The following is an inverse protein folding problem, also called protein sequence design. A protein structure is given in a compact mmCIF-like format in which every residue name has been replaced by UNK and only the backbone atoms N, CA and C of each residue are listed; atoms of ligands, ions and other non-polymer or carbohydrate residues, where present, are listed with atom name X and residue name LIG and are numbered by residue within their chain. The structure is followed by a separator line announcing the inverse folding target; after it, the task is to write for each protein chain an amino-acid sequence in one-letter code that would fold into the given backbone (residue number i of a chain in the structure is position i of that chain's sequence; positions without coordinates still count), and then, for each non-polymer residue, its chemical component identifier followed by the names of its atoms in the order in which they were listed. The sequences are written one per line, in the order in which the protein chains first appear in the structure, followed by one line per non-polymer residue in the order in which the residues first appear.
data_IF_262616083578
#
_entry.id   IF_262616083578
#
_cell.length_a   1.000
_cell.length_b   1.000
_cell.length_c   1.000
_cell.angle_alpha   90.00
_cell.angle_beta   90.00
_cell.angle_gamma   90.00
#
_symmetry.space_group_name_H-M   'P 1'
#
loop_
_entity.id
_entity.type
_entity.pdbx_description
1 polymer ?
#
# COMPACT_ATOMS: atom_id res chain seq x y z
N UNK A 1 -20.12 -23.85 -19.44
CA UNK A 1 -19.70 -23.30 -19.03
C UNK A 1 -18.88 -22.52 -20.13
N UNK A 2 -18.56 -21.43 -19.98
CA UNK A 2 -17.70 -20.42 -20.64
C UNK A 2 -16.42 -20.24 -19.86
N UNK A 3 -15.33 -20.88 -20.02
CA UNK A 3 -14.30 -20.63 -19.39
C UNK A 3 -13.97 -18.98 -19.94
N UNK A 4 -14.18 -18.33 -19.13
CA UNK A 4 -13.70 -16.75 -19.18
C UNK A 4 -12.06 -16.99 -19.56
N UNK A 5 -11.42 -16.26 -20.65
CA UNK A 5 -9.85 -16.25 -21.12
C UNK A 5 -9.56 -14.92 -20.44
N UNK A 6 -8.67 -15.75 -20.20
CA UNK A 6 -7.25 -14.20 -19.64
C UNK A 6 -6.97 -13.42 -20.51
N UNK A 7 -8.01 -13.08 -21.94
CA UNK A 7 -7.83 -11.73 -22.77
C UNK A 7 -9.08 -11.03 -22.22
N UNK A 8 -10.13 -11.65 -22.04
CA UNK A 8 -11.00 -11.26 -21.37
C UNK A 8 -11.21 -10.48 -19.58
N UNK A 9 -9.80 -10.97 -19.09
CA UNK A 9 -9.50 -10.03 -17.80
C UNK A 9 -8.65 -9.04 -18.43
N UNK A 10 -8.11 -8.61 -19.96
CA UNK A 10 -7.54 -7.58 -20.50
C UNK A 10 -7.88 -6.43 -20.42
N UNK A 11 -9.32 -6.27 -20.01
CA UNK A 11 -9.54 -5.00 -20.61
C UNK A 11 -9.50 -3.39 -19.89
N UNK A 12 -7.70 -3.45 -20.09
CA UNK A 12 -6.85 -2.39 -18.60
C UNK A 12 -6.35 -2.85 -17.29
N UNK A 13 -6.58 -3.67 -16.92
CA UNK A 13 -5.73 -4.18 -15.68
C UNK A 13 -4.99 -2.84 -14.68
N UNK A 14 -5.49 -2.06 -13.61
CA UNK A 14 -5.17 -1.03 -13.01
C UNK A 14 -3.83 -1.51 -12.29
N UNK A 15 -2.83 -0.64 -12.08
CA UNK A 15 -1.46 -0.89 -11.49
C UNK A 15 -1.58 0.11 -10.39
N UNK A 16 -1.42 0.26 -8.96
CA UNK A 16 -1.14 1.29 -8.23
C UNK A 16 -0.23 0.92 -8.02
N UNK A 17 1.07 2.24 -7.63
CA UNK A 17 2.54 2.10 -7.44
C UNK A 17 2.66 3.45 -6.73
N UNK A 18 3.67 3.02 -6.02
CA UNK A 18 4.77 3.99 -5.56
C UNK A 18 5.74 4.43 -5.68
N UNK A 19 6.33 5.67 -5.75
CA UNK A 19 8.11 6.03 -5.72
C UNK A 19 8.46 6.14 -4.58
N UNK A 20 9.60 5.51 -3.98
CA UNK A 20 10.38 6.06 -2.94
C UNK A 20 11.63 5.83 -3.24
N UNK A 21 12.47 6.32 -2.58
CA UNK A 21 14.23 6.76 -2.57
C UNK A 21 14.71 7.94 -1.72
N UNK A 22 15.90 8.33 -1.46
CA UNK A 22 16.56 9.36 -0.64
C UNK A 22 16.58 10.47 -1.71
N UNK A 23 16.43 11.55 -0.97
CA UNK A 23 16.44 13.32 -1.52
C UNK A 23 17.60 13.24 -3.03
N UNK A 24 17.64 13.96 -3.98
CA UNK A 24 18.14 14.01 -5.01
C UNK A 24 18.50 12.26 -5.52
N UNK A 25 17.82 10.79 -5.28
CA UNK A 25 17.86 10.21 -6.25
C UNK A 25 17.00 9.96 -7.19
N UNK A 26 16.37 10.65 -7.76
CA UNK A 26 15.80 11.46 -9.25
C UNK A 26 14.52 10.99 -9.10
N UNK A 27 13.60 11.07 -8.02
CA UNK A 27 12.55 10.43 -8.36
C UNK A 27 11.56 11.04 -8.94
N UNK A 28 11.15 12.57 -8.45
CA UNK A 28 10.45 13.05 -9.55
C UNK A 28 10.79 13.00 -10.85
N UNK A 29 12.42 13.35 -11.82
CA UNK A 29 12.50 13.13 -12.76
C UNK A 29 12.01 11.96 -13.37
N UNK A 30 12.43 10.79 -12.98
CA UNK A 30 12.15 9.59 -13.33
C UNK A 30 10.10 9.78 -13.25
N UNK A 31 9.52 9.85 -12.61
CA UNK A 31 8.37 9.81 -12.90
C UNK A 31 7.83 11.28 -13.68
N UNK A 32 8.44 11.90 -13.81
CA UNK A 32 8.67 13.35 -15.48
C UNK A 32 8.68 12.57 -16.75
N UNK A 33 9.90 11.52 -16.49
CA UNK A 33 10.23 10.49 -17.90
C UNK A 33 8.76 10.10 -17.88
N UNK A 34 8.55 9.15 -17.41
CA UNK A 34 7.44 8.26 -17.47
C UNK A 34 6.57 8.74 -18.05
N UNK A 35 6.09 9.88 -17.16
CA UNK A 35 4.50 10.90 -17.82
C UNK A 35 5.07 11.35 -18.92
N UNK A 36 6.16 12.38 -19.18
CA UNK A 36 6.82 12.17 -21.04
C UNK A 36 6.90 11.52 -22.27
N UNK A 37 7.20 10.28 -21.50
CA UNK A 37 7.53 9.50 -22.81
C UNK A 37 6.60 8.60 -22.98
N UNK A 38 5.48 8.54 -22.05
CA UNK A 38 4.29 7.04 -22.07
C UNK A 38 3.20 8.28 -22.83
N UNK A 39 3.35 9.55 -23.71
CA UNK A 39 2.47 10.78 -24.65
C UNK A 39 1.62 10.97 -23.58
N UNK A 40 1.56 10.94 -22.01
CA UNK A 40 0.44 11.54 -21.48
C UNK A 40 0.77 12.58 -20.46
N UNK A 41 1.63 13.18 -21.27
CA UNK A 41 1.61 14.84 -21.39
C UNK A 41 0.82 15.50 -22.43
N UNK A 42 -0.19 16.76 -22.15
CA UNK A 42 -0.59 17.58 -22.89
C UNK A 42 0.53 18.40 -23.89
N UNK A 43 0.42 18.80 -24.50
CA UNK A 43 1.47 19.26 -25.44
C UNK A 43 1.81 20.91 -24.33
N UNK A 44 0.44 21.48 -24.23
CA UNK A 44 0.76 22.50 -23.66
C UNK A 44 1.40 22.88 -22.10
N UNK A 45 1.53 21.88 -21.39
CA UNK A 45 2.28 21.72 -20.25
C UNK A 45 3.44 21.11 -20.31
N UNK A 46 3.81 20.80 -21.12
CA UNK A 46 5.32 20.42 -21.77
C UNK A 46 5.69 21.87 -22.40
N UNK A 47 5.03 22.72 -23.02
CA UNK A 47 6.26 24.16 -23.59
C UNK A 47 5.52 24.96 -22.01
N UNK A 48 4.85 25.15 -21.04
CA UNK A 48 5.43 25.44 -20.06
C UNK A 48 6.50 24.91 -18.75
N UNK A 49 6.94 23.62 -18.82
CA UNK A 49 7.51 22.97 -18.22
C UNK A 49 8.94 23.73 -18.89
N UNK A 50 9.42 23.59 -20.01
CA UNK A 50 10.59 23.86 -21.06
C UNK A 50 10.73 25.36 -20.89
N UNK A 51 9.42 26.31 -21.04
CA UNK A 51 9.72 27.83 -20.63
C UNK A 51 10.02 28.14 -18.96
N UNK A 52 9.57 27.02 -18.26
CA UNK A 52 9.93 27.36 -16.83
C UNK A 52 11.42 27.38 -16.54
N UNK A 53 11.70 25.95 -17.10
CA UNK A 53 13.38 25.70 -17.22
C UNK A 53 14.17 26.22 -17.85
N UNK A 54 13.91 26.91 -18.94
CA UNK A 54 14.74 28.00 -19.51
C UNK A 54 14.45 29.36 -19.13
N UNK A 55 13.69 29.20 -18.12
CA UNK A 55 13.59 31.00 -16.98
C UNK A 55 14.75 30.73 -15.78
N UNK A 56 14.89 29.39 -15.77
CA UNK A 56 15.99 28.63 -14.49
C UNK A 56 17.29 28.48 -14.93
N UNK A 57 17.47 28.52 -16.40
CA UNK A 57 18.93 28.38 -17.50
C UNK A 57 19.27 27.04 -17.10
N UNK A 58 18.29 25.97 -17.53
CA UNK A 58 18.59 24.64 -17.77
C UNK A 58 18.77 24.52 -19.22
N UNK A 59 19.56 23.78 -19.83
CA UNK A 59 19.74 23.56 -21.10
C UNK A 59 18.00 22.62 -22.26
N UNK A 60 17.64 22.16 -20.96
CA UNK A 60 16.45 21.02 -21.22
C UNK A 60 15.58 20.92 -20.20
N UNK A 61 13.83 20.57 -20.37
CA UNK A 61 12.70 20.50 -19.96
C UNK A 61 13.25 19.74 -18.45
N UNK A 62 12.98 20.76 -17.49
CA UNK A 62 13.29 19.63 -15.98
C UNK A 62 11.77 19.32 -15.89
N UNK A 63 11.97 17.91 -15.92
CA UNK A 63 10.49 17.20 -15.63
C UNK A 63 10.37 16.58 -14.61
N UNK A 64 11.06 17.28 -13.38
CA UNK A 64 10.18 17.35 -11.84
C UNK A 64 9.26 18.53 -11.84
N UNK A 65 9.49 19.43 -12.64
CA UNK A 65 8.11 20.33 -12.97
C UNK A 65 6.84 20.12 -12.83
N UNK A 66 6.79 18.59 -13.14
CA UNK A 66 5.58 18.27 -13.49
C UNK A 66 4.63 17.49 -12.38
N UNK A 67 5.49 16.89 -11.58
CA UNK A 67 5.13 16.66 -10.54
C UNK A 67 5.39 17.27 -9.12
N UNK A 68 6.02 18.75 -9.04
CA UNK A 68 6.01 19.18 -7.95
C UNK A 68 4.87 20.28 -8.07
N UNK A 69 3.64 20.00 -7.40
CA UNK A 69 3.01 20.88 -6.81
C UNK A 69 2.39 22.07 -6.23
N UNK A 70 2.97 21.85 -4.64
CA UNK A 70 3.72 23.33 -3.96
C UNK A 70 4.38 24.45 -4.50
N UNK A 71 4.07 25.45 -4.61
CA UNK A 71 5.01 26.62 -4.66
C UNK A 71 6.41 25.92 -3.44
N UNK A 72 6.60 25.76 -2.53
CA UNK A 72 7.26 25.35 -1.40
C UNK A 72 8.07 23.76 -2.09
N UNK A 73 7.75 23.29 -2.56
CA UNK A 73 8.09 21.92 -3.18
C UNK A 73 9.36 22.51 -4.47
N UNK A 74 8.70 23.35 -4.82
CA UNK A 74 9.23 23.84 -6.67
C UNK A 74 10.64 25.42 -5.77
N UNK A 75 10.04 25.83 -4.72
CA UNK A 75 11.43 26.37 -4.26
C UNK A 75 12.65 25.27 -3.38
N UNK A 76 12.19 24.35 -2.68
CA UNK A 76 12.96 23.71 -2.33
C UNK A 76 13.77 22.39 -2.99
N UNK A 77 13.37 21.96 -4.18
CA UNK A 77 13.62 21.14 -5.28
C UNK A 77 13.48 19.84 -4.22
N UNK A 78 12.07 19.62 -3.71
CA UNK A 78 11.58 18.12 -3.05
C UNK A 78 10.25 18.11 -2.39
N UNK A 79 9.65 16.74 -3.29
CA UNK A 79 8.24 16.57 -2.82
C UNK A 79 8.24 16.38 -1.50
N UNK A 80 6.97 17.19 -1.08
CA UNK A 80 6.66 17.19 0.48
C UNK A 80 5.20 16.52 0.84
N UNK A 81 4.58 16.48 -0.36
CA UNK A 81 2.94 15.17 -0.13
C UNK A 81 2.91 14.84 -0.96
N UNK A 82 2.05 13.50 -0.83
CA UNK A 82 2.14 12.55 -1.88
C UNK A 82 0.88 13.13 -3.15
N UNK A 83 1.79 12.83 -4.44
CA UNK A 83 1.24 13.49 -5.68
C UNK A 83 0.69 12.14 -6.22
N UNK A 84 -0.77 12.36 -6.36
CA UNK A 84 -1.38 10.89 -7.04
C UNK A 84 -1.00 11.00 -8.31
N UNK A 85 -0.85 10.69 -8.83
CA UNK A 85 -1.14 10.85 -11.27
C UNK A 85 -1.49 9.44 -11.66
N UNK A 86 -1.95 10.14 -12.84
CA UNK A 86 -2.58 9.15 -13.71
C UNK A 86 -2.47 8.84 -14.68
N UNK A 87 -2.30 7.65 -15.29
CA UNK A 87 -1.18 7.62 -17.29
C UNK A 87 -1.88 6.30 -17.15
N UNK A 88 -1.73 6.04 -18.68
CA UNK A 88 -2.35 4.98 -18.75
C UNK A 88 -1.29 4.56 -20.43
N UNK A 89 -1.17 3.27 -20.63
CA UNK A 89 -0.49 2.73 -21.92
C UNK A 89 -1.47 1.87 -22.81
N UNK A 90 -1.31 1.56 -24.02
CA UNK A 90 -2.16 0.37 -24.29
C UNK A 90 -2.26 -1.07 -24.09
N UNK A 91 -1.76 -1.13 -23.03
CA UNK A 91 -1.35 -2.20 -22.01
C UNK A 91 -2.41 -2.46 -20.82
N UNK A 92 -2.20 -1.14 -19.66
CA UNK A 92 -2.40 -0.47 -18.50
C UNK A 92 -2.57 0.64 -17.96
N UNK A 93 -3.60 0.61 -17.63
CA UNK A 93 -3.76 1.74 -16.45
C UNK A 93 -2.76 1.89 -15.04
N UNK A 94 -2.35 3.25 -14.68
CA UNK A 94 -1.41 3.07 -13.52
C UNK A 94 -2.45 4.36 -12.69
N UNK A 95 -1.82 4.40 -11.33
CA UNK A 95 -2.35 4.99 -10.47
C UNK A 95 -0.68 5.35 -9.39
N UNK A 96 -0.25 6.50 -10.00
CA UNK A 96 1.32 6.71 -9.48
C UNK A 96 0.91 7.48 -8.00
N UNK A 97 1.70 6.84 -7.04
CA UNK A 97 1.82 7.79 -5.60
C UNK A 97 2.94 8.21 -5.55
N UNK A 98 3.49 9.93 -5.90
CA UNK A 98 4.49 9.98 -5.65
C UNK A 98 4.91 10.53 -3.95
N UNK A 99 6.25 8.92 -3.58
CA UNK A 99 5.82 9.96 -1.84
C UNK A 99 7.45 10.76 -2.07
N UNK A 100 7.67 11.54 -0.79
CA UNK A 100 9.03 12.33 -0.14
C UNK A 100 9.51 11.53 0.28
N UNK A 101 11.01 12.21 0.17
CA UNK A 101 12.01 11.14 -0.39
C UNK A 101 12.47 11.49 1.52
N UNK A 102 12.19 12.27 2.00
CA UNK A 102 13.23 13.12 3.10
C UNK A 102 12.10 12.19 4.94
N UNK A 103 13.20 11.76 5.49
CA UNK A 103 13.09 11.17 6.66
C UNK A 103 11.87 11.87 7.57
N UNK A 104 11.52 13.18 7.63
CA UNK A 104 10.22 13.74 8.34
C UNK A 104 8.62 13.35 8.07
N UNK A 105 9.02 12.88 6.75
CA UNK A 105 7.48 12.02 5.49
C UNK A 105 7.13 10.75 5.92
N UNK A 106 7.84 10.12 6.44
CA UNK A 106 7.64 8.71 6.81
C UNK A 106 5.72 8.65 6.78
N UNK A 107 5.01 9.42 7.44
CA UNK A 107 3.74 9.17 7.39
C UNK A 107 2.91 9.40 6.24
N UNK A 108 3.72 9.95 4.75
CA UNK A 108 3.05 10.21 3.53
C UNK A 108 3.80 9.22 2.90
N UNK A 109 4.84 8.31 2.86
CA UNK A 109 5.13 7.40 2.71
C UNK A 109 4.06 6.14 2.75
N UNK A 110 3.57 5.96 3.87
CA UNK A 110 2.77 4.89 4.88
C UNK A 110 1.37 5.06 3.92
N UNK A 111 0.99 6.64 3.85
CA UNK A 111 0.02 6.82 3.14
C UNK A 111 0.09 6.14 1.40
N UNK A 112 1.04 6.70 0.72
CA UNK A 112 1.34 6.12 -0.53
C UNK A 112 0.65 4.90 -0.18
N UNK A 113 1.85 4.04 0.13
CA UNK A 113 2.58 3.14 0.14
C UNK A 113 1.12 1.83 0.40
N UNK A 114 0.28 2.36 1.70
CA UNK A 114 -0.76 1.13 1.52
C UNK A 114 -2.10 1.02 1.07
N UNK A 115 -1.72 1.40 -0.06
CA UNK A 115 -3.18 1.38 -1.38
C UNK A 115 -2.18 0.37 -2.32
N UNK A 116 -0.72 0.82 -2.30
CA UNK A 116 0.65 0.39 -3.51
C UNK A 116 0.44 -1.47 -3.76
N UNK A 117 0.40 -1.90 -5.17
CA UNK A 117 0.83 -3.44 -5.62
C UNK A 117 2.12 -3.52 -5.73
N UNK A 118 3.18 -2.00 -6.07
CA UNK A 118 4.38 -1.86 -6.47
C UNK A 118 4.88 -0.79 -5.71
N UNK A 119 6.40 -0.86 -5.18
CA UNK A 119 6.98 0.14 -4.90
C UNK A 119 8.46 0.31 -5.90
N UNK A 120 8.79 1.23 -6.06
CA UNK A 120 9.60 2.00 -6.81
C UNK A 120 10.84 2.49 -6.21
N UNK A 121 11.57 1.85 -5.43
CA UNK A 121 12.74 2.26 -5.05
C UNK A 121 13.81 2.68 -5.63
N UNK A 122 13.86 4.20 -5.65
CA UNK A 122 15.12 4.62 -6.32
C UNK A 122 16.37 4.86 -5.52
N UNK A 123 17.89 4.37 -6.17
CA UNK A 123 19.17 4.81 -5.51
C UNK A 123 20.12 5.35 -6.70
N UNK A 124 20.62 6.23 -5.76
CA UNK A 124 21.45 6.99 -6.63
C UNK A 124 22.76 6.30 -6.92
N UNK A 125 23.24 5.89 -7.97
CA UNK A 125 24.68 4.43 -8.44
C UNK A 125 26.07 5.08 -8.03
N UNK A 126 25.90 6.30 -7.50
CA UNK A 126 27.17 7.45 -6.96
C UNK A 126 26.73 6.91 -5.33
N UNK A 127 25.77 6.57 -4.50
CA UNK A 127 26.09 6.76 -3.13
C UNK A 127 25.68 5.24 -2.29
N UNK A 128 25.11 4.53 -3.38
CA UNK A 128 24.97 3.15 -3.65
C UNK A 128 23.85 2.90 -1.84
N UNK A 129 23.38 1.86 -1.85
CA UNK A 129 22.48 1.81 -0.35
C UNK A 129 22.54 2.58 0.89
N UNK A 130 21.54 3.88 1.08
CA UNK A 130 21.81 4.55 2.15
C UNK A 130 20.80 4.27 3.21
N UNK A 131 20.69 4.86 4.30
CA UNK A 131 19.90 4.48 5.39
C UNK A 131 18.35 5.07 5.00
N UNK A 132 18.13 5.91 4.08
CA UNK A 132 17.28 6.40 3.46
C UNK A 132 16.45 4.80 2.64
N UNK A 133 17.49 4.83 2.39
CA UNK A 133 17.00 3.18 0.88
C UNK A 133 16.57 2.23 1.99
N UNK A 134 17.24 2.31 2.98
CA UNK A 134 17.04 0.84 3.89
C UNK A 134 15.61 0.88 4.37
N UNK A 135 15.03 2.12 5.07
CA UNK A 135 14.17 2.74 5.73
C UNK A 135 13.04 2.66 5.33
N UNK A 136 12.71 3.00 3.47
CA UNK A 136 12.15 2.60 2.47
C UNK A 136 11.45 1.91 2.00
N UNK A 137 12.79 0.50 2.23
CA UNK A 137 12.33 -0.56 2.00
C UNK A 137 11.73 -1.31 3.24
N UNK A 138 11.91 -1.27 4.25
CA UNK A 138 11.51 -1.64 5.48
C UNK A 138 10.20 -0.93 5.23
N UNK A 139 9.64 0.00 5.16
CA UNK A 139 8.48 0.57 5.19
C UNK A 139 7.53 -0.45 4.45
N UNK A 140 8.14 -0.29 2.83
CA UNK A 140 7.59 -1.19 1.71
C UNK A 140 7.00 -2.44 2.53
N UNK A 141 7.92 -3.26 2.90
CA UNK A 141 7.90 -4.85 3.63
C UNK A 141 6.97 -4.66 4.81
N UNK A 142 7.18 -3.39 5.72
CA UNK A 142 5.87 -3.51 6.87
C UNK A 142 4.37 -3.27 6.17
N UNK A 143 4.39 -2.37 5.40
CA UNK A 143 2.97 -2.21 4.41
C UNK A 143 2.46 -3.62 3.60
N UNK A 144 3.47 -4.79 3.63
CA UNK A 144 2.95 -5.50 2.79
C UNK A 144 3.21 -5.41 1.07
N UNK A 145 3.70 -4.47 0.83
CA UNK A 145 3.81 -4.39 -0.86
C UNK A 145 3.95 -5.54 -1.67
N UNK A 146 3.41 -6.00 -2.50
CA UNK A 146 3.68 -7.61 -3.10
C UNK A 146 4.51 -7.37 -3.93
N UNK A 147 4.66 -5.88 -4.63
CA UNK A 147 6.28 -6.04 -5.48
C UNK A 147 6.60 -5.06 -5.07
N UNK A 148 8.13 -5.27 -5.04
CA UNK A 148 9.47 -3.94 -5.11
C UNK A 148 10.56 -4.01 -6.20
N UNK A 149 10.86 -2.85 -6.32
CA UNK A 149 11.32 -2.52 -7.90
C UNK A 149 12.88 -1.74 -7.25
N UNK A 150 13.80 -2.33 -7.31
CA UNK A 150 15.37 -1.44 -7.50
C UNK A 150 15.43 -0.98 -8.98
N UNK A 151 15.28 0.76 -8.54
CA UNK A 151 15.73 1.42 -10.05
C UNK A 151 16.93 2.08 -9.57
N UNK A 152 18.10 1.76 -9.62
CA UNK A 152 19.47 2.11 -9.42
C UNK A 152 19.86 3.20 -10.64
N UNK A 153 19.34 4.22 -10.41
CA UNK A 153 19.61 5.62 -11.32
C UNK A 153 20.75 6.47 -11.33
N UNK A 154 20.92 7.16 -12.42
CA UNK A 154 21.90 8.05 -12.34
C UNK A 154 23.47 7.37 -12.97
N UNK A 155 23.15 6.08 -13.79
CA UNK A 155 24.07 5.22 -14.40
C UNK A 155 24.87 6.12 -15.02
N UNK A 156 24.44 7.01 -15.68
CA UNK A 156 25.44 7.95 -16.80
C UNK A 156 26.06 8.23 -16.02
N UNK A 157 26.25 8.84 -14.72
CA UNK A 157 27.50 9.35 -13.35
C UNK A 157 28.76 8.61 -13.28
N UNK A 158 28.02 6.92 -13.39
CA UNK A 158 29.10 5.91 -13.43
C UNK A 158 29.69 5.10 -14.58
N UNK A 159 29.43 5.76 -15.46
CA UNK A 159 29.96 5.96 -16.82
C UNK A 159 29.32 4.21 -17.14
N UNK A 160 27.91 3.91 -16.44
CA UNK A 160 27.11 2.75 -17.09
C UNK A 160 28.16 1.57 -17.03
N UNK A 161 28.57 1.34 -15.60
CA UNK A 161 29.58 0.54 -15.24
C UNK A 161 28.85 -0.59 -14.22
N UNK A 162 28.59 -2.23 -14.93
CA UNK A 162 27.52 -3.58 -14.63
C UNK A 162 28.23 -3.63 -13.27
N UNK A 163 29.59 -3.39 -13.08
CA UNK A 163 29.87 -4.05 -11.62
C UNK A 163 29.26 -3.07 -10.10
N UNK A 164 29.07 -1.71 -10.83
CA UNK A 164 28.69 -0.53 -9.62
C UNK A 164 27.22 -1.48 -9.60
N UNK A 165 26.57 -1.75 -10.66
CA UNK A 165 25.14 -1.80 -10.14
C UNK A 165 24.84 -3.64 -9.59
N UNK A 166 26.04 -4.32 -9.73
CA UNK A 166 25.87 -5.36 -9.37
C UNK A 166 25.58 -5.51 -7.95
N UNK A 167 26.60 -4.79 -7.44
CA UNK A 167 27.32 -4.35 -5.69
C UNK A 167 25.94 -3.90 -5.24
N UNK A 168 25.27 -2.59 -5.63
CA UNK A 168 24.21 -2.33 -5.19
C UNK A 168 23.42 -3.30 -5.12
N UNK A 169 22.59 -3.93 -6.25
CA UNK A 169 21.41 -4.49 -6.90
C UNK A 169 22.15 -6.05 -5.32
N UNK A 170 23.17 -6.37 -5.15
CA UNK A 170 23.28 -7.52 -4.33
C UNK A 170 23.14 -6.96 -2.91
N UNK A 171 23.37 -6.02 -2.45
CA UNK A 171 23.34 -4.86 -1.05
C UNK A 171 21.98 -5.20 -1.06
N UNK A 172 21.25 -4.33 -1.68
CA UNK A 172 19.76 -4.28 -1.23
C UNK A 172 18.92 -5.44 -1.45
N UNK A 173 19.14 -6.47 -2.09
CA UNK A 173 18.59 -7.96 -2.33
C UNK A 173 18.58 -8.45 -1.44
N UNK A 174 19.53 -8.27 -0.81
CA UNK A 174 20.36 -9.33 0.70
C UNK A 174 19.42 -8.46 2.08
N UNK A 175 19.41 -7.27 1.94
CA UNK A 175 18.52 -6.50 3.21
C UNK A 175 16.86 -6.54 2.95
N UNK A 176 16.18 -6.71 1.43
CA UNK A 176 15.07 -7.25 1.42
C UNK A 176 15.21 -8.14 1.65
N UNK A 177 15.96 -9.24 1.24
CA UNK A 177 15.30 -10.57 2.12
C UNK A 177 15.26 -10.67 3.56
N UNK A 178 16.25 -10.12 4.19
CA UNK A 178 16.09 -10.14 5.20
C UNK A 178 14.78 -9.37 6.07
N UNK A 179 14.25 -8.61 5.35
CA UNK A 179 12.92 -8.14 5.70
C UNK A 179 11.74 -8.79 5.34
N UNK A 180 11.81 -9.72 4.60
CA UNK A 180 11.02 -10.81 4.55
C UNK A 180 10.01 -10.80 2.70
N UNK A 181 10.93 -9.75 2.21
CA UNK A 181 10.37 -9.77 0.54
C UNK A 181 11.41 -10.24 -0.35
N UNK A 182 10.70 -11.42 -0.67
CA UNK A 182 11.51 -12.35 -1.52
C UNK A 182 11.91 -12.33 -2.85
N UNK A 183 11.38 -11.43 -3.57
CA UNK A 183 12.00 -11.03 -4.74
C UNK A 183 11.58 -9.18 -5.20
N UNK A 184 13.05 -9.18 -5.87
CA UNK A 184 13.28 -7.77 -6.00
C UNK A 184 13.03 -7.71 -7.26
N UNK A 185 13.06 -6.82 -8.44
CA UNK A 185 13.66 -6.66 -9.50
C UNK A 185 14.85 -5.24 -9.53
N UNK A 186 15.87 -5.68 -10.04
CA UNK A 186 16.48 -4.24 -10.28
C UNK A 186 17.16 -4.62 -11.50
N UNK A 187 16.78 -3.05 -11.79
CA UNK A 187 16.67 -2.32 -13.06
C UNK A 187 17.49 -0.76 -13.21
N UNK A 188 18.86 -0.66 -13.52
CA UNK A 188 19.69 0.20 -13.65
C UNK A 188 18.73 1.45 -14.98
N UNK A 189 18.66 2.43 -14.57
CA UNK A 189 18.60 3.13 -15.43
C UNK A 189 19.06 4.79 -15.48
N UNK A 190 18.90 5.56 -16.22
CA UNK A 190 19.01 6.60 -16.10
C UNK A 190 17.87 7.68 -16.61
N UNK A 191 17.09 8.00 -15.55
CA UNK A 191 15.86 9.08 -15.37
C UNK A 191 16.40 10.28 -16.38
N UNK A 192 17.32 11.27 -16.45
CA UNK A 192 17.86 12.09 -16.95
C UNK A 192 17.94 11.85 -18.77
N UNK A 193 18.44 10.87 -19.08
CA UNK A 193 19.18 10.42 -20.29
C UNK A 193 17.84 9.51 -20.61
N UNK A 194 17.21 8.87 -20.02
CA UNK A 194 15.86 7.54 -20.63
C UNK A 194 16.56 6.73 -20.69
N UNK A 195 17.70 5.90 -20.48
CA UNK A 195 17.89 4.66 -20.65
C UNK A 195 16.67 3.78 -19.51
N UNK A 196 16.80 3.02 -19.84
CA UNK A 196 15.89 1.71 -19.85
C UNK A 196 14.72 2.23 -18.28
N UNK A 197 14.26 3.30 -18.73
CA UNK A 197 13.40 3.96 -18.64
C UNK A 197 11.75 3.77 -19.22
N UNK A 198 11.86 3.64 -20.86
CA UNK A 198 10.79 3.19 -21.33
C UNK A 198 11.63 2.36 -22.42
N UNK A 199 12.02 2.92 -23.26
CA UNK A 199 13.30 1.98 -24.24
C UNK A 199 14.65 1.91 -23.35
N UNK A 200 14.71 0.10 -24.07
CA UNK A 200 16.05 -0.10 -23.43
C UNK A 200 17.01 0.46 -24.07
N UNK A 201 18.32 0.53 -22.70
CA UNK A 201 18.83 1.21 -22.81
C UNK A 201 20.52 1.01 -24.00
N UNK A 202 21.17 1.07 -24.84
CA UNK A 202 22.29 1.17 -25.81
C UNK A 202 23.64 1.52 -24.92
N UNK A 203 23.36 1.97 -24.09
CA UNK A 203 24.69 2.12 -23.15
C UNK A 203 25.21 0.60 -22.30
N UNK A 204 24.16 0.28 -22.01
CA UNK A 204 23.85 -1.06 -20.96
C UNK A 204 23.66 -2.45 -21.45
N UNK A 205 24.68 -2.72 -22.84
CA UNK A 205 24.61 -3.81 -23.34
C UNK A 205 24.32 -5.14 -22.40
N UNK A 206 25.09 -5.09 -21.48
CA UNK A 206 25.12 -5.93 -20.25
C UNK A 206 23.58 -6.40 -19.73
N UNK A 207 22.96 -5.46 -19.45
CA UNK A 207 21.97 -5.67 -18.65
C UNK A 207 20.55 -6.17 -20.04
N UNK A 208 20.26 -7.75 -19.61
CA UNK A 208 19.12 -8.25 -20.09
C UNK A 208 17.40 -8.30 -19.56
N UNK A 209 17.48 -7.26 -18.84
CA UNK A 209 15.84 -7.02 -17.59
C UNK A 209 15.42 -6.32 -18.61
N UNK A 210 14.58 -6.17 -17.83
CA UNK A 210 12.99 -5.08 -18.36
C UNK A 210 13.30 -3.60 -18.12
N UNK A 211 12.78 -3.02 -18.97
CA UNK A 211 12.62 -1.29 -18.65
C UNK A 211 11.78 -1.28 -17.84
N UNK A 212 11.87 -0.04 -16.70
CA UNK A 212 10.90 0.25 -15.98
C UNK A 212 9.40 0.57 -16.28
N UNK A 213 9.25 0.60 -17.34
CA UNK A 213 7.88 0.40 -17.92
C UNK A 213 7.30 -0.90 -18.31
N UNK A 214 8.46 -1.76 -19.00
CA UNK A 214 7.80 -2.70 -19.51
C UNK A 214 7.65 -3.74 -18.12
N UNK A 215 8.40 -3.91 -16.96
CA UNK A 215 7.73 -4.19 -15.59
C UNK A 215 6.53 -3.72 -15.01
N UNK A 216 6.24 -2.42 -15.11
CA UNK A 216 4.81 -1.83 -14.29
C UNK A 216 3.57 -2.12 -15.65
N UNK A 217 3.82 -2.67 -16.35
CA UNK A 217 3.16 -2.73 -17.64
C UNK A 217 3.01 -4.71 -17.74
N UNK A 218 4.13 -5.01 -16.91
CA UNK A 218 3.76 -6.97 -17.19
C UNK A 218 3.69 -7.40 -15.68
N UNK A 219 3.91 -6.81 -14.83
CA UNK A 219 3.85 -7.01 -13.39
C UNK A 219 2.44 -7.74 -12.89
N UNK A 220 2.17 -9.20 -12.84
CA UNK A 220 0.89 -9.80 -12.26
C UNK A 220 0.33 -8.92 -11.24
N UNK A 221 -0.56 -8.44 -11.75
CA UNK A 221 -1.42 -7.78 -10.03
C UNK A 221 -2.79 -8.66 -9.72
N UNK A 222 -2.77 -10.30 -10.49
CA UNK A 222 -3.72 -11.02 -9.92
C UNK A 222 -3.69 -11.21 -8.53
N UNK A 223 -4.64 -10.91 -8.05
CA UNK A 223 -5.58 -11.21 -6.89
C UNK A 223 -5.63 -12.69 -7.13
N UNK A 224 -4.97 -13.67 -6.13
CA UNK A 224 -5.21 -14.98 -6.13
C UNK A 224 -6.10 -14.98 -5.63
N UNK A 225 -7.35 -15.23 -6.19
CA UNK A 225 -8.49 -15.45 -5.71
C UNK A 225 -8.80 -16.84 -5.02
N UNK A 226 -7.59 -18.01 -5.62
CA UNK A 226 -7.43 -19.20 -5.11
C UNK A 226 -7.06 -18.78 -3.57
N UNK A 227 -6.21 -18.17 -2.69
CA UNK A 227 -5.89 -17.96 -1.61
C UNK A 227 -6.02 -16.85 -0.75
N UNK A 228 -7.20 -16.35 -1.33
CA UNK A 228 -7.84 -14.97 -0.83
C UNK A 228 -9.12 -15.68 0.14
N UNK A 229 -9.17 -15.29 1.69
CA UNK A 229 -9.85 -15.26 2.23
C UNK A 229 -11.42 -14.23 1.75
N UNK A 230 -12.39 -15.24 1.59
CA UNK A 230 -13.49 -14.12 0.92
C UNK A 230 -13.91 -13.05 2.12
N UNK A 231 -14.33 -11.49 1.44
CA UNK A 231 -14.45 -10.54 2.72
C UNK A 231 -15.61 -9.85 2.04
N UNK A 232 -17.06 -9.36 2.52
CA UNK A 232 -17.42 -8.17 1.79
C UNK A 232 -18.13 -8.03 3.12
N UNK A 233 -17.54 -6.41 3.24
CA UNK A 233 -18.15 -5.60 4.11
C UNK A 233 -19.39 -4.70 3.79
N UNK A 234 -20.35 -4.70 4.17
CA UNK A 234 -21.61 -4.17 4.21
C UNK A 234 -21.25 -3.00 4.29
N UNK A 235 -21.54 -1.85 3.03
CA UNK A 235 -21.50 -0.59 2.96
C UNK A 235 -22.74 -0.07 3.22
N UNK A 236 -23.99 -0.57 2.66
CA UNK A 236 -25.33 -0.13 2.17
C UNK A 236 -26.67 -0.95 2.33
N UNK A 237 -27.49 -0.92 3.00
CA UNK A 237 -28.58 -1.95 2.50
C UNK A 237 -30.02 -1.19 1.94
N UNK A 238 -29.96 -2.05 0.91
CA UNK A 238 -31.32 -1.42 -0.16
C UNK A 238 -32.14 -2.30 0.22
N UNK A 239 -33.13 -0.90 0.74
CA UNK A 239 -34.86 -1.73 0.73
C UNK A 239 -35.93 -0.52 -0.08
N UNK A 240 -35.97 -0.88 -1.24
CA UNK A 240 -37.05 0.32 -1.87
C UNK A 240 -38.03 0.87 -1.33
N UNK A 241 -38.79 -0.49 -0.83
CA UNK A 241 -40.41 -0.02 0.06
C UNK A 241 -41.12 0.40 -1.82
N UNK A 242 -41.14 -0.04 -2.47
CA UNK A 242 -42.12 0.02 -3.57
C UNK A 242 -42.98 -0.48 -3.84
N UNK A 243 -44.24 -0.58 -4.45
CA UNK A 243 -44.96 -1.78 -4.79
C UNK A 243 -44.79 -2.53 -5.48
N UNK A 244 -43.56 -2.58 -6.46
CA UNK A 244 -42.71 -3.68 -7.27
C UNK A 244 -41.74 -4.12 -6.45
N UNK A 245 -41.29 -3.93 -5.30
CA UNK A 245 -40.44 -4.29 -4.72
C UNK A 245 -40.85 -4.11 -3.11
N UNK A 246 -41.45 -4.44 -2.47
CA UNK A 246 -42.25 -4.47 -0.88
C UNK A 246 -41.06 -4.96 0.23
N UNK A 247 -40.63 -6.37 -0.54
CA UNK A 247 -40.16 -7.17 0.18
C UNK A 247 -38.68 -7.05 0.00
N UNK A 248 -38.50 -6.12 -0.83
CA UNK A 248 -36.65 -6.48 -1.44
C UNK A 248 -35.49 -5.92 -0.49
N UNK A 249 -34.79 -6.78 -0.34
CA UNK A 249 -33.45 -6.43 1.09
C UNK A 249 -32.47 -7.02 -0.16
N UNK A 250 -31.64 -6.05 -0.49
CA UNK A 250 -30.16 -6.30 -1.02
C UNK A 250 -28.95 -5.68 -0.04
N UNK A 251 -28.20 -6.58 0.43
CA UNK A 251 -26.67 -5.70 0.89
C UNK A 251 -25.57 -5.77 0.02
N UNK A 252 -25.16 -4.03 -0.29
CA UNK A 252 -24.29 -3.78 -1.08
C UNK A 252 -22.79 -3.06 -0.57
N UNK A 253 -21.66 -3.57 -0.95
CA UNK A 253 -20.58 -3.77 -0.80
C UNK A 253 -19.67 -3.87 -1.68
N UNK A 254 -18.21 -3.50 -1.54
CA UNK A 254 -17.64 -3.71 -2.41
C UNK A 254 -16.79 -5.22 -2.20
N UNK A 255 -16.51 -6.01 -2.62
CA UNK A 255 -15.92 -7.13 -2.49
C UNK A 255 -14.55 -6.73 -2.11
N UNK A 256 -14.01 -7.37 -0.85
CA UNK A 256 -12.65 -6.84 -0.27
C UNK A 256 -11.57 -8.02 -0.80
N UNK A 257 -11.86 -9.21 -1.03
CA UNK A 257 -11.22 -10.29 -1.25
C UNK A 257 -11.95 -11.61 -1.20
N UNK A 258 -11.36 -12.63 -2.13
CA UNK A 258 -12.21 -13.64 -2.97
C UNK A 258 -13.36 -13.24 -3.53
N UNK A 259 -13.89 -14.18 -3.75
CA UNK A 259 -15.15 -14.66 -4.59
C UNK A 259 -16.42 -14.82 -3.89
N UNK A 260 -17.58 -14.49 -4.14
CA UNK A 260 -18.91 -15.05 -3.76
C UNK A 260 -19.55 -16.00 -4.77
N UNK A 261 -20.60 -16.88 -4.49
CA UNK A 261 -21.32 -17.61 -5.65
C UNK A 261 -22.68 -17.72 -5.01
N UNK A 262 -23.64 -17.72 -6.02
CA UNK A 262 -25.06 -17.94 -5.41
C UNK A 262 -25.20 -19.14 -5.11
N UNK A 263 -25.60 -19.39 -4.20
CA UNK A 263 -26.02 -20.51 -3.35
C UNK A 263 -25.05 -21.20 -2.14
N UNK A 264 -23.89 -20.38 -1.92
CA UNK A 264 -23.00 -20.55 -1.60
C UNK A 264 -23.45 -20.14 0.38
N UNK A 265 -23.23 -21.11 1.24
CA UNK A 265 -23.19 -20.99 2.57
C UNK A 265 -22.33 -19.72 3.09
N UNK A 266 -23.15 -18.47 3.71
CA UNK A 266 -22.45 -17.44 4.51
C UNK A 266 -22.63 -17.24 5.66
N UNK A 267 -21.54 -16.13 6.40
CA UNK A 267 -21.82 -16.34 7.71
C UNK A 267 -22.12 -14.05 8.14
N UNK A 268 -23.01 -14.24 8.77
CA UNK A 268 -22.76 -12.46 9.39
C UNK A 268 -22.03 -11.83 10.33
N UNK A 269 -21.19 -11.74 10.07
CA UNK A 269 -19.84 -11.09 11.48
C UNK A 269 -20.43 -9.36 11.79
N UNK A 270 -20.56 -9.19 13.18
CA UNK A 270 -20.21 -10.07 14.05
C UNK A 270 -21.38 -10.77 14.80
N UNK A 271 -22.64 -10.47 14.23
CA UNK A 271 -23.69 -11.31 14.74
C UNK A 271 -23.62 -13.35 15.08
N UNK A 272 -22.68 -13.56 13.72
CA UNK A 272 -22.24 -14.90 14.00
C UNK A 272 -24.10 -16.06 13.27
N UNK A 273 -24.96 -15.18 12.70
CA UNK A 273 -25.85 -15.94 12.06
C UNK A 273 -25.51 -16.47 10.53
N UNK A 274 -26.04 -17.65 10.38
CA UNK A 274 -25.62 -17.92 8.98
C UNK A 274 -26.77 -18.11 8.11
N UNK A 275 -26.52 -18.22 6.64
CA UNK A 275 -27.78 -18.41 5.49
C UNK A 275 -27.08 -18.71 3.92
N UNK A 276 -27.67 -18.58 2.97
CA UNK A 276 -27.14 -19.19 1.89
C UNK A 276 -27.18 -17.54 0.79
N UNK A 277 -26.69 -17.51 0.03
CA UNK A 277 -26.88 -16.59 -1.14
C UNK A 277 -27.66 -16.80 -2.00
N UNK A 278 -28.76 -16.05 -2.05
CA UNK A 278 -30.01 -16.17 -3.35
C UNK A 278 -29.71 -15.83 -4.24
N UNK A 279 -28.79 -14.73 -4.42
CA UNK A 279 -28.57 -13.65 -5.50
C UNK A 279 -27.46 -12.21 -5.09
N UNK A 280 -26.67 -12.29 -6.80
CA UNK A 280 -25.75 -11.45 -6.54
C UNK A 280 -26.49 -10.63 -7.77
N UNK A 281 -26.24 -9.50 -7.86
CA UNK A 281 -26.18 -8.31 -9.00
C UNK A 281 -24.61 -7.56 -8.78
N UNK A 282 -24.30 -7.63 -10.01
CA UNK A 282 -23.15 -6.65 -9.99
C UNK A 282 -23.76 -5.57 -11.60
N UNK A 283 -23.25 -4.14 -10.93
CA UNK A 283 -24.31 -3.27 -11.14
C UNK A 283 -25.72 -3.26 -11.93
N UNK A 284 -26.29 -3.62 -10.84
CA UNK A 284 -27.64 -3.72 -11.26
C UNK A 284 -28.14 -5.04 -12.30
N UNK A 285 -27.32 -5.94 -12.93
CA UNK A 285 -27.06 -7.06 -13.81
C UNK A 285 -27.01 -8.39 -12.40
N UNK A 286 -27.51 -9.04 -13.20
CA UNK A 286 -28.00 -10.68 -11.92
C UNK A 286 -26.52 -10.84 -12.89
N UNK A 287 -25.55 -11.97 -11.75
CA UNK A 287 -24.43 -13.02 -11.88
C UNK A 287 -24.54 -14.28 -11.24
N UNK A 288 -24.26 -15.05 -11.83
CA UNK A 288 -23.65 -16.43 -10.95
C UNK A 288 -22.25 -16.10 -9.86
N UNK A 289 -21.47 -15.75 -9.85
CA UNK A 289 -20.46 -15.32 -9.59
C UNK A 289 -19.83 -13.55 -9.39
N UNK A 290 -19.18 -12.97 -8.20
CA UNK A 290 -18.43 -11.56 -8.30
C UNK A 290 -17.28 -12.00 -7.64
N UNK A 291 -16.56 -11.38 -7.84
CA UNK A 291 -15.12 -11.15 -7.34
C UNK A 291 -14.34 -9.86 -6.55
N UNK A 292 -13.45 -9.86 -6.27
CA UNK A 292 -12.61 -8.46 -5.34
C UNK A 292 -12.69 -7.85 -6.65
N UNK A 293 -12.55 -6.66 -5.62
CA UNK A 293 -12.86 -5.17 -5.85
C UNK A 293 -14.05 -4.59 -7.26
N UNK A 294 -14.78 -5.72 -7.06
CA UNK A 294 -16.69 -4.97 -7.64
C UNK A 294 -17.26 -5.16 -6.66
N UNK A 295 -18.20 -4.19 -7.38
CA UNK A 295 -19.20 -3.26 -6.35
C UNK A 295 -20.45 -4.12 -6.57
N UNK A 296 -21.43 -4.76 -5.72
CA UNK A 296 -22.55 -6.31 -5.69
C UNK A 296 -23.15 -5.42 -4.76
N UNK A 297 -24.52 -6.09 -5.04
CA UNK A 297 -25.62 -6.01 -4.34
C UNK A 297 -25.87 -7.87 -3.77
N UNK A 298 -25.56 -8.17 -3.03
CA UNK A 298 -25.58 -9.49 -2.11
C UNK A 298 -27.25 -9.79 -1.82
N UNK A 299 -28.12 -10.68 -1.72
CA UNK A 299 -29.62 -11.24 -1.58
C UNK A 299 -29.48 -12.04 -1.20
N UNK A 300 -30.04 -12.61 0.22
CA UNK A 300 -29.93 -13.85 0.80
C UNK A 300 -31.01 -14.63 1.03
N UNK A 301 -30.74 -15.62 1.43
CA UNK A 301 -32.44 -16.52 1.51
C UNK A 301 -32.93 -16.09 2.91
N UNK A 302 -32.56 -15.95 3.68
CA UNK A 302 -33.18 -15.53 5.60
C UNK A 302 -33.00 -13.98 5.42
N UNK A 303 -33.84 -13.84 6.21
CA UNK A 303 -34.16 -12.25 6.92
C UNK A 303 -33.69 -12.19 8.09
N UNK A 304 -31.95 -11.63 7.55
CA UNK A 304 -31.24 -11.39 9.25
C UNK A 304 -30.99 -10.00 9.35
N UNK A 305 -30.82 -9.77 10.76
CA UNK A 305 -30.57 -8.02 10.41
C UNK A 305 -29.12 -8.02 10.49
N UNK A 306 -28.96 -7.00 9.30
CA UNK A 306 -27.64 -7.25 8.78
C UNK A 306 -27.70 -5.52 8.69
N UNK A 307 -26.51 -4.78 9.06
CA UNK A 307 -26.06 -2.91 9.13
C UNK A 307 -25.04 -2.54 8.24
N UNK A 308 -25.06 -1.59 8.01
CA UNK A 308 -23.90 -0.65 7.64
C UNK A 308 -22.63 -1.39 8.87
N UNK A 309 -21.02 -1.92 8.00
CA UNK A 309 -20.65 -2.02 8.93
C UNK A 309 -20.39 -3.41 9.39
N UNK A 310 -21.20 -4.31 9.05
CA UNK A 310 -21.62 -5.78 8.89
C UNK A 310 -20.60 -6.50 8.09
N UNK A 311 -19.74 -7.78 8.65
CA UNK A 311 -19.25 -8.14 7.33
C UNK A 311 -19.94 -9.92 6.84
N UNK A 312 -20.02 -10.07 5.26
CA UNK A 312 -20.30 -11.50 5.26
C UNK A 312 -18.95 -11.87 4.60
N UNK A 313 -19.23 -13.36 4.99
CA UNK A 313 -18.04 -14.20 5.11
C UNK A 313 -18.55 -15.56 4.84
N UNK A 314 -17.48 -16.54 4.05
CA UNK A 314 -18.04 -17.90 4.06
C UNK A 314 -18.02 -18.25 4.95
N UNK A 315 -18.94 -19.42 4.82
CA UNK A 315 -19.19 -20.15 6.58
C UNK A 315 -18.33 -20.68 7.76
N UNK A 316 -17.26 -21.33 6.82
CA UNK A 316 -16.28 -22.19 6.61
C UNK A 316 -14.93 -21.48 7.45
N UNK A 317 -15.00 -20.16 6.72
CA UNK A 317 -13.75 -19.22 6.21
C UNK A 317 -14.17 -17.87 7.37
N UNK A 318 -14.79 -17.96 8.61
CA UNK A 318 -14.94 -16.46 9.52
C UNK A 318 -13.78 -16.20 9.89
N UNK A 319 -13.61 -14.91 10.26
CA UNK A 319 -12.49 -14.15 10.78
C UNK A 319 -12.76 -14.48 12.17
N UNK A 320 -11.51 -14.41 13.30
CA UNK A 320 -12.44 -14.24 14.66
C UNK A 320 -12.51 -12.85 15.21
N UNK A 321 -13.71 -12.85 15.67
CA UNK A 321 -14.45 -11.50 16.18
C UNK A 321 -13.55 -11.22 17.67
N UNK A 322 -13.51 -10.13 17.50
CA UNK A 322 -12.07 -9.96 19.12
C UNK A 322 -12.99 -8.51 19.62
N UNK A 323 -12.65 -7.75 20.72
CA UNK A 323 -12.57 -6.04 21.13
C UNK A 323 -11.14 -6.17 21.72
N UNK A 324 -10.19 -6.78 21.68
CA UNK A 324 -8.70 -6.95 22.47
C UNK A 324 -8.43 -6.56 20.51
N UNK A 325 -7.48 -5.59 20.34
CA UNK A 325 -6.63 -5.83 18.64
C UNK A 325 -5.61 -5.46 18.99
N UNK A 326 -4.53 -6.51 19.18
CA UNK A 326 -2.90 -6.10 18.84
C UNK A 326 -2.32 -5.56 17.55
N UNK A 327 -1.89 -4.51 17.28
CA UNK A 327 -1.48 -4.32 16.18
C UNK A 327 -0.01 -3.08 16.01
N UNK A 328 0.36 -3.64 15.05
CA UNK A 328 1.43 -2.82 14.98
C UNK A 328 0.92 -1.51 13.89
N UNK A 329 1.25 -0.47 14.35
CA UNK A 329 0.76 0.80 13.70
C UNK A 329 1.58 2.12 13.53
N UNK A 330 1.61 2.79 12.97
CA UNK A 330 2.10 4.28 12.20
C UNK A 330 1.40 5.43 12.76
N UNK A 331 1.84 6.18 13.49
CA UNK A 331 1.54 7.88 13.90
C UNK A 331 1.52 8.79 12.94
N UNK A 332 0.32 9.26 12.27
CA UNK A 332 0.86 10.00 11.54
C UNK A 332 0.26 11.74 11.93
N UNK A 333 -0.25 11.83 13.00
CA UNK A 333 -0.75 13.12 13.35
C UNK A 333 0.39 13.69 14.02
N UNK A 334 0.36 15.00 14.68
CA UNK A 334 1.21 15.87 15.31
C UNK A 334 1.26 15.42 17.08
N UNK A 335 -0.31 15.17 17.03
CA UNK A 335 -0.84 15.29 18.31
C UNK A 335 -0.43 13.61 18.88
N UNK A 336 0.25 12.96 19.85
CA UNK A 336 0.66 12.41 20.56
C UNK A 336 -0.24 11.10 20.73
N UNK A 337 -0.28 9.85 20.41
CA UNK A 337 -1.06 8.67 20.87
C UNK A 337 -0.28 8.06 22.24
N UNK A 338 -1.52 8.37 23.62
CA UNK A 338 -0.98 7.69 24.46
C UNK A 338 -1.81 6.98 25.11
N UNK A 339 -1.13 6.09 25.82
CA UNK A 339 -2.27 5.06 26.77
C UNK A 339 -3.37 6.10 27.61
N UNK A 340 -4.08 5.24 27.35
CA UNK A 340 -5.61 5.55 27.72
C UNK A 340 -6.49 6.79 26.92
N UNK A 341 -6.15 7.21 25.87
CA UNK A 341 -6.36 7.89 25.23
C UNK A 341 -7.73 6.76 24.56
N UNK A 342 -8.90 7.99 24.52
CA UNK A 342 -9.96 7.53 23.93
C UNK A 342 -10.19 7.90 22.14
N UNK A 343 -10.23 6.96 21.26
CA UNK A 343 -10.39 7.09 20.37
C UNK A 343 -12.05 6.57 19.39
N UNK A 344 -12.12 6.78 17.91
CA UNK A 344 -12.86 6.20 17.07
C UNK A 344 -11.86 5.43 16.34
N UNK A 345 -12.05 3.91 16.24
CA UNK A 345 -11.90 2.66 15.16
C UNK A 345 -12.65 2.52 14.13
N UNK A 346 -11.96 2.89 12.85
CA UNK A 346 -12.66 2.67 11.67
C UNK A 346 -11.84 1.47 10.92
N UNK A 347 -12.59 0.14 10.77
CA UNK A 347 -12.22 -0.71 10.46
C UNK A 347 -13.23 -1.04 9.18
N UNK A 348 -12.85 -1.43 8.49
CA UNK A 348 -14.13 -1.27 6.95
C UNK A 348 -14.33 -0.44 6.76
N UNK A 349 -15.88 -0.70 6.97
CA UNK A 349 -17.16 0.11 7.15
C UNK A 349 -17.81 0.53 8.15
N UNK A 350 -17.64 -0.23 9.05
CA UNK A 350 -17.58 0.21 10.84
C UNK A 350 -16.63 1.10 11.52
N UNK A 351 -17.37 1.76 12.38
CA UNK A 351 -17.01 2.72 13.43
C UNK A 351 -16.95 2.59 14.59
N UNK A 352 -16.07 2.10 15.67
CA UNK A 352 -16.41 1.76 17.15
C UNK A 352 -15.95 2.71 17.91
N UNK A 353 -16.12 2.83 18.93
CA UNK A 353 -15.28 3.68 20.08
C UNK A 353 -14.82 2.57 20.48
N UNK A 354 -13.03 3.24 21.30
CA UNK A 354 -11.95 2.05 21.40
C UNK A 354 -11.23 3.32 22.79
N UNK A 355 -10.47 2.26 23.28
CA UNK A 355 -9.08 2.47 23.99
C UNK A 355 -7.95 2.23 23.53
N UNK A 356 -6.94 3.26 23.94
CA UNK A 356 -5.46 2.84 23.53
C UNK A 356 -4.98 2.28 25.18
N UNK A 357 -5.08 0.75 25.34
CA UNK A 357 -4.73 0.06 26.57
C UNK A 357 -3.68 0.41 26.78
N UNK A 358 -2.80 -0.08 25.90
CA UNK A 358 -1.18 -0.28 25.77
C UNK A 358 -0.23 0.02 24.94
N UNK A 359 0.99 0.16 24.95
CA UNK A 359 1.85 0.27 23.74
C UNK A 359 2.69 -0.25 24.22
N UNK A 360 3.09 -1.56 23.82
CA UNK A 360 4.27 -2.33 24.14
C UNK A 360 5.73 -1.76 23.73
N UNK A 361 5.51 -1.36 22.44
CA UNK A 361 6.87 -1.13 21.86
C UNK A 361 6.82 -0.16 20.98
N UNK A 362 8.17 0.71 20.54
CA UNK A 362 8.13 1.42 19.39
C UNK A 362 9.51 0.42 18.61
N UNK A 363 9.04 0.76 17.17
CA UNK A 363 9.94 0.40 16.32
C UNK A 363 11.01 1.39 16.18
N UNK A 364 12.47 0.98 15.97
CA UNK A 364 13.16 2.28 15.06
C UNK A 364 13.70 1.64 13.67
N UNK A 365 13.50 2.06 12.69
CA UNK A 365 13.71 2.12 11.27
C UNK A 365 14.80 1.85 10.86
N UNK A 366 15.83 2.86 11.69
CA UNK A 366 17.37 2.49 11.08
C UNK A 366 18.07 1.31 11.14
N UNK A 367 17.84 0.52 12.49
CA UNK A 367 17.95 -0.51 12.74
C UNK A 367 17.16 -1.80 13.39
N UNK A 368 16.09 -1.50 12.43
CA UNK A 368 14.33 -2.57 13.39
C UNK A 368 14.66 -2.94 14.88
N UNK A 369 14.95 -2.11 15.79
CA UNK A 369 15.80 -1.98 16.80
C UNK A 369 14.07 -2.13 17.71
N UNK A 370 13.35 -2.77 18.83
CA UNK A 370 12.35 -2.97 19.10
C UNK A 370 12.15 -1.95 20.59
N UNK A 371 12.11 -0.74 20.72
CA UNK A 371 11.81 -0.16 22.28
C UNK A 371 11.51 -0.20 23.48
N UNK A 372 11.27 -0.79 24.19
CA UNK A 372 9.65 -0.86 25.04
C UNK A 372 9.11 -0.15 25.94
N UNK A 373 7.78 0.11 26.43
CA UNK A 373 7.00 1.23 26.84
C UNK A 373 7.41 2.53 26.44
N UNK A 374 7.24 2.60 25.48
CA UNK A 374 7.49 4.38 25.02
C UNK A 374 6.70 5.26 25.86
N UNK A 375 5.52 4.51 26.16
CA UNK A 375 4.29 5.29 26.94
C UNK A 375 3.49 6.23 25.96
N UNK A 376 3.91 6.74 24.64
CA UNK A 376 3.49 7.62 23.69
C UNK A 376 4.23 7.25 22.37
N UNK A 377 3.18 7.46 21.27
CA UNK A 377 4.15 8.23 20.32
C UNK A 377 3.64 9.11 19.34
N UNK A 378 4.71 9.79 18.96
CA UNK A 378 4.74 10.85 18.17
C UNK A 378 4.64 11.08 16.82
N UNK A 379 4.50 11.86 15.86
CA UNK A 379 4.18 11.79 14.36
C UNK A 379 5.66 10.92 13.63
N UNK A 380 5.13 10.29 12.90
CA UNK A 380 6.53 9.18 12.22
C UNK A 380 6.72 8.03 13.36
N UNK A 381 6.00 7.60 14.49
CA UNK A 381 6.54 6.99 15.21
C UNK A 381 5.84 5.63 14.62
N UNK A 382 6.58 4.28 14.60
CA UNK A 382 5.87 2.83 14.08
C UNK A 382 6.45 2.28 15.81
N UNK A 383 5.07 1.07 16.15
CA UNK A 383 5.06 0.80 17.25
C UNK A 383 3.73 -0.21 17.21
N UNK A 384 3.99 -1.28 18.17
CA UNK A 384 2.97 -1.90 18.61
C UNK A 384 2.30 -1.11 19.61
N UNK A 385 1.01 -1.05 19.31
CA UNK A 385 -0.62 -1.28 20.36
C UNK A 385 -1.45 -2.20 20.75
N UNK A 386 -1.93 -1.87 21.90
CA UNK A 386 -3.16 -2.99 21.95
C UNK A 386 -4.65 -1.83 21.95
N UNK A 387 -4.95 -2.27 21.62
CA UNK A 387 -6.55 -1.51 21.16
C UNK A 387 -7.93 -2.71 22.08
N UNK A 388 -8.39 -1.51 23.08
CA UNK A 388 -10.03 -2.20 23.51
C UNK A 388 -10.95 -1.34 22.66
N UNK A 389 -11.70 -2.36 21.49
CA UNK A 389 -12.91 -1.46 21.40
C UNK A 389 -14.19 -2.15 22.44
N UNK A 390 -15.34 -1.21 22.20
CA UNK A 390 -16.65 -0.87 22.72
C UNK A 390 -17.40 -2.37 22.09
N UNK A 391 -17.14 -2.76 21.02
CA UNK A 391 -18.40 -4.02 20.57
C UNK A 391 -17.36 -4.66 19.66
N UNK A 392 -17.48 -6.23 19.47
CA UNK A 392 -16.69 -6.94 18.92
C UNK A 392 -16.46 -6.53 17.64
N UNK A 393 -15.15 -6.74 17.00
CA UNK A 393 -14.79 -6.33 15.80
C UNK A 393 -14.35 -7.90 14.65
N UNK A 394 -14.80 -8.38 13.42
CA UNK A 394 -14.60 -9.66 12.58
C UNK A 394 -13.06 -8.72 12.21
N UNK A 395 -11.91 -8.99 12.53
CA UNK A 395 -10.19 -8.61 12.61
C UNK A 395 -9.81 -9.63 11.35
N UNK A 396 -9.23 -9.57 10.66
CA UNK A 396 -8.35 -10.92 9.91
C UNK A 396 -6.48 -10.07 10.35
N UNK A 397 -5.49 -10.84 10.39
CA UNK A 397 -4.80 -10.38 10.37
C UNK A 397 -4.09 -9.58 8.70
N UNK A 398 -3.40 -8.54 8.80
CA UNK A 398 -2.72 -7.92 8.04
C UNK A 398 -2.08 -8.63 6.79
N UNK A 399 -1.31 -9.96 7.59
CA UNK A 399 -0.41 -10.72 6.97
C UNK A 399 -1.29 -11.21 6.02
N UNK A 400 -2.57 -12.17 6.20
CA UNK A 400 -3.45 -12.83 5.78
C UNK A 400 -4.42 -11.50 4.56
N UNK A 401 -4.69 -10.98 5.37
CA UNK A 401 -5.35 -9.73 4.44
C UNK A 401 -5.33 -8.15 4.53
N UNK A 402 -4.62 -7.16 3.87
CA UNK A 402 -4.48 -6.05 4.10
C UNK A 402 -5.32 -5.17 4.25
N UNK A 403 -6.48 -5.34 3.87
CA UNK A 403 -8.22 -4.38 3.96
C UNK A 403 -8.31 -4.90 4.81
N UNK A 404 -8.44 -6.25 5.28
CA UNK A 404 -9.29 -6.68 6.45
C UNK A 404 -8.76 -6.65 8.01
N UNK A 405 -7.54 -6.85 8.15
CA UNK A 405 -6.26 -6.31 8.91
C UNK A 405 -5.87 -4.98 9.14
N UNK A 406 -6.24 -3.99 8.11
CA UNK A 406 -6.36 -2.23 8.21
C UNK A 406 -7.14 -2.11 9.22
N UNK A 407 -6.85 -0.83 9.83
CA UNK A 407 -7.85 -0.22 10.58
C UNK A 407 -7.10 1.41 10.97
N UNK A 408 -7.77 2.56 11.23
CA UNK A 408 -7.23 3.80 11.61
C UNK A 408 -7.77 3.78 13.10
N UNK A 409 -7.14 4.67 13.76
CA UNK A 409 -7.50 5.37 15.00
C UNK A 409 -7.57 6.87 14.45
N UNK A 410 -9.01 7.51 14.66
CA UNK A 410 -9.61 8.26 14.73
C UNK A 410 -9.63 9.29 16.31
N UNK A 411 -9.39 10.50 15.89
CA UNK A 411 -9.99 11.98 17.39
C UNK A 411 -11.30 11.88 16.93
N UNK A 412 -12.19 11.85 18.37
CA UNK A 412 -13.62 11.74 18.48
C UNK A 412 -14.03 13.13 18.33
N UNK A 413 -13.36 13.95 18.91
CA UNK A 413 -13.49 15.71 18.92
C UNK A 413 -13.44 15.86 17.37
N UNK A 414 -12.35 16.14 16.70
CA UNK A 414 -12.01 16.70 15.09
C UNK A 414 -12.33 15.99 13.91
N UNK A 415 -12.04 14.23 14.01
CA UNK A 415 -12.45 13.52 13.41
C UNK A 415 -10.67 13.25 12.60
N UNK A 416 -10.17 13.95 12.95
CA UNK A 416 -8.50 13.97 12.57
C UNK A 416 -8.12 12.31 12.72
N UNK A 417 -7.25 11.68 11.68
CA UNK A 417 -7.05 10.25 11.64
C UNK A 417 -5.28 10.43 12.59
N UNK A 418 -5.59 10.12 13.25
CA UNK A 418 -4.55 9.89 14.21
C UNK A 418 -3.28 8.99 13.80
N UNK A 419 -3.78 7.94 13.35
CA UNK A 419 -2.70 6.55 13.27
C UNK A 419 -3.58 5.14 12.33
N UNK A 420 -2.51 5.06 11.20
CA UNK A 420 -2.71 3.43 10.86
C UNK A 420 -2.75 2.40 11.28
N UNK A 421 -3.67 1.30 11.37
CA UNK A 421 -3.01 0.08 11.90
C UNK A 421 -3.03 -1.04 11.22
N UNK A 422 -2.18 -2.02 11.25
CA UNK A 422 -2.18 -3.23 10.85
C UNK A 422 -2.26 -4.68 11.85
N UNK A 423 -3.35 -5.24 12.01
CA UNK A 423 -3.65 -6.05 13.05
C UNK A 423 -2.90 -7.34 12.74
N UNK A 424 -2.04 -7.77 14.16
CA UNK A 424 -1.08 -8.70 13.54
C UNK A 424 0.27 -7.99 14.38
N UNK A 425 1.12 -9.10 14.08
CA UNK A 425 2.95 -9.11 13.89
C UNK A 425 3.03 -8.66 12.19
N UNK A 426 3.62 -7.56 12.17
CA UNK A 426 4.22 -7.20 10.71
C UNK A 426 5.43 -7.47 10.41
N UNK A 427 6.24 -7.18 11.15
CA UNK A 427 7.54 -7.79 10.63
C UNK A 427 7.40 -9.74 11.02
N UNK A 428 8.04 -10.12 9.55
CA UNK A 428 8.28 -11.73 10.28
C UNK A 428 9.50 -11.64 11.44
N UNK A 429 9.45 -12.01 12.81
CA UNK A 429 9.82 -11.70 13.71
C UNK A 429 11.14 -11.72 13.71
N UNK A 430 12.09 -10.82 13.81
CA UNK A 430 13.51 -10.93 14.58
C UNK A 430 13.56 -11.73 15.34
N UNK A 431 14.37 -12.49 15.45
CA UNK A 431 14.60 -13.46 16.96
C UNK A 431 15.33 -12.13 17.91
N UNK A 432 14.49 -12.28 18.88
CA UNK A 432 14.82 -11.74 19.95
C UNK A 432 16.25 -11.35 20.60
N UNK A 433 17.06 -10.18 20.24
CA UNK A 433 18.18 -9.63 21.00
C UNK A 433 18.38 -10.66 22.00
N UNK A 434 19.10 -11.45 22.14
CA UNK A 434 19.60 -11.83 23.68
C UNK A 434 20.46 -10.77 24.57
N UNK A 435 19.40 -10.01 25.70
CA UNK A 435 19.97 -9.09 26.37
C UNK A 435 21.40 -9.75 26.85
N UNK A 436 22.59 -8.97 26.71
CA UNK A 436 23.92 -9.33 27.40
C UNK A 436 24.15 -9.19 28.47
N UNK A 437 23.37 -9.19 29.33
CA UNK A 437 23.89 -9.52 31.15
C UNK A 437 23.53 -11.07 31.76
N UNK A 438 24.89 -11.42 30.96
CA UNK A 438 25.18 -12.77 31.79
C UNK A 438 27.06 -11.80 32.48
N UNK A 439 25.97 -12.11 34.13
CA UNK A 439 27.23 -11.81 34.92
C UNK A 439 28.00 -12.92 35.01
N UNK A 440 29.42 -12.64 34.45
CA UNK A 440 30.62 -13.21 34.73
C UNK A 440 31.42 -13.00 36.23
N UNK A 441 30.46 -13.48 37.31
CA UNK A 441 31.49 -13.77 38.58
C UNK A 441 32.52 -14.10 38.25
N UNK A 442 34.09 -13.97 38.31
CA UNK A 442 35.03 -14.25 38.21
C UNK A 442 35.24 -14.98 39.47
N UNK A 443 35.73 -16.54 39.50
CA UNK A 443 35.88 -17.22 40.72
C UNK A 443 37.40 -17.97 40.27
N UNK A 444 38.16 -17.73 40.76
CA UNK A 444 39.84 -17.98 40.73
C UNK A 444 40.87 -17.52 40.18
#
# INVERSE_FOLDING_TARGET
MSTITPEELSATTLLRFATAGSVDDGKSTLVGRLLHDSKSILTDQLEAVERASASRGQEGPDLALLTDGLRAEREQGITIDVAYRYFATPRRRFILADTPGHVQYTRNMVTGASTAELTVILVDARNGVVEQTRRHAALAALLRVPHVVLAVNKMDLVEYKESVFAAIAEEFTAYALELGVPEVTAIPISALAGDNVVEPSANMDWYGGPTVLEHLETVPVAHDLSHCHARLPVQYVIRPQTAEHPDYRGYAGQIAAGSFRVGEQVTVLPSGRSTKISGIDLLGKPVDVAWTTQSVTVLLEDDIDISRGDLIVPSKDAPPTTQDIEATVCHVADAPLTVGHRVLLKHGTRTVKAIVKDIPSRLTLDDLSLHPHPGQLVANDIGRVKVRTAEPLPVDSYADSRRTGSFILIDPNDGTTLTAGMVGESFAAPEPVKDGTDDDGWDF
#
